data_IF_142795414345
#
_entry.id   IF_142795414345
#
_cell.length_a   1.000
_cell.length_b   1.000
_cell.length_c   1.000
_cell.angle_alpha   90.00
_cell.angle_beta   90.00
_cell.angle_gamma   90.00
#
_symmetry.space_group_name_H-M   'P 1'
#
loop_
_entity.id
_entity.type
_entity.pdbx_description
1 polymer ?
#
# COMPACT_ATOMS: atom_id res chain seq x y z
N UNK A 1 -16.16 3.10 27.40
CA UNK A 1 -16.88 3.08 26.24
C UNK A 1 -15.87 4.28 25.40
N UNK A 2 -15.47 5.10 25.86
CA UNK A 2 -14.78 6.02 25.06
C UNK A 2 -13.13 5.58 24.55
N UNK A 3 -12.83 4.70 25.80
CA UNK A 3 -11.48 4.22 25.68
C UNK A 3 -11.41 3.36 24.50
N UNK A 4 -12.72 2.47 24.20
CA UNK A 4 -12.75 1.66 23.46
C UNK A 4 -12.91 2.08 21.84
N UNK A 5 -13.12 3.53 21.58
CA UNK A 5 -13.63 4.25 20.52
C UNK A 5 -11.64 4.67 20.16
N UNK A 6 -11.15 5.06 21.39
CA UNK A 6 -9.90 5.96 21.11
C UNK A 6 -9.10 4.84 20.66
N UNK A 7 -9.09 3.35 21.07
CA UNK A 7 -7.97 2.72 20.85
C UNK A 7 -8.56 2.38 19.15
N UNK A 8 -9.90 2.03 19.18
CA UNK A 8 -9.97 1.75 17.65
C UNK A 8 -9.36 2.38 16.57
N UNK A 9 -9.53 3.68 16.68
CA UNK A 9 -9.10 5.13 16.26
C UNK A 9 -7.57 5.07 16.06
N UNK A 10 -6.89 4.84 17.08
CA UNK A 10 -5.32 4.80 17.20
C UNK A 10 -4.72 3.05 16.25
N UNK A 11 -5.81 2.05 16.36
CA UNK A 11 -5.27 1.10 15.42
C UNK A 11 -5.43 1.31 13.91
N UNK A 12 -6.95 1.90 13.76
CA UNK A 12 -7.02 2.16 11.84
C UNK A 12 -6.02 3.30 11.54
N UNK A 13 -5.46 4.09 12.42
CA UNK A 13 -4.15 5.11 11.95
C UNK A 13 -2.94 4.62 11.99
N UNK A 14 -2.89 3.37 12.65
CA UNK A 14 -1.34 2.31 12.65
C UNK A 14 -1.42 1.84 11.30
N UNK A 15 -2.60 1.10 11.01
CA UNK A 15 -2.92 0.38 9.58
C UNK A 15 -2.69 0.76 8.64
N UNK A 16 -3.27 1.81 8.84
CA UNK A 16 -3.10 2.84 7.41
C UNK A 16 -1.35 3.57 7.30
N UNK A 17 -0.43 3.06 8.43
CA UNK A 17 0.85 4.41 8.29
C UNK A 17 1.21 2.24 7.70
N UNK A 18 1.48 1.44 8.17
CA UNK A 18 1.86 0.21 7.86
C UNK A 18 1.23 0.19 6.48
N UNK A 19 -0.15 0.32 5.92
CA UNK A 19 -0.36 0.40 4.49
C UNK A 19 0.37 0.91 3.55
N UNK A 20 0.84 2.33 4.09
CA UNK A 20 1.41 3.11 2.91
C UNK A 20 2.90 2.49 3.27
N UNK A 21 3.60 2.01 4.13
CA UNK A 21 5.31 1.92 3.89
C UNK A 21 5.15 0.24 3.18
N UNK A 22 3.92 -0.48 3.61
CA UNK A 22 4.14 -1.92 1.95
C UNK A 22 3.74 -1.45 0.88
N UNK A 23 2.84 -0.24 0.90
CA UNK A 23 3.00 0.25 -0.28
C UNK A 23 3.99 1.11 -1.19
N UNK A 24 4.82 2.15 -0.66
CA UNK A 24 6.57 2.24 -0.64
C UNK A 24 7.24 1.10 -1.20
N UNK A 25 7.30 0.02 -0.17
CA UNK A 25 8.21 -1.18 -0.77
C UNK A 25 7.47 -2.18 -2.01
N UNK A 26 6.16 -2.16 -1.74
CA UNK A 26 5.59 -2.15 -3.39
C UNK A 26 6.88 -2.09 -4.37
N UNK A 27 6.20 -0.43 -4.53
CA UNK A 27 6.84 0.53 -5.17
C UNK A 27 8.29 0.26 -5.43
N UNK A 28 9.03 0.16 -4.80
CA UNK A 28 10.63 -0.09 -5.00
C UNK A 28 11.00 -1.57 -5.42
N UNK A 29 9.73 -2.75 -4.95
CA UNK A 29 10.54 -4.18 -5.75
C UNK A 29 9.77 -4.25 -6.63
N UNK A 30 8.39 -3.37 -7.54
CA UNK A 30 8.23 -3.46 -8.88
C UNK A 30 9.34 -2.48 -9.58
N UNK A 31 9.68 -1.43 -9.12
CA UNK A 31 10.76 -0.66 -10.02
C UNK A 31 11.81 -1.75 -10.15
N UNK A 32 12.48 -2.52 -9.37
CA UNK A 32 13.64 -3.07 -9.23
C UNK A 32 13.71 -4.12 -10.14
N UNK A 33 12.30 -5.26 -10.27
CA UNK A 33 12.07 -6.05 -10.96
C UNK A 33 11.73 -5.14 -12.41
N UNK A 34 11.28 -4.41 -12.56
CA UNK A 34 10.96 -4.18 -13.91
C UNK A 34 12.18 -3.67 -14.81
N UNK A 35 13.50 -3.33 -13.96
CA UNK A 35 14.91 -2.73 -14.27
C UNK A 35 15.56 -3.94 -14.64
N UNK A 36 15.30 -5.34 -14.58
CA UNK A 36 15.72 -6.37 -14.87
C UNK A 36 15.27 -6.56 -16.54
N UNK A 37 13.93 -6.28 -16.67
CA UNK A 37 13.42 -6.82 -18.06
C UNK A 37 13.28 -8.12 -18.61
N UNK A 38 13.29 -9.07 -16.94
CA UNK A 38 12.30 -9.90 -17.41
C UNK A 38 10.98 -10.15 -16.28
N UNK A 39 10.67 -9.08 -15.83
CA UNK A 39 9.15 -8.54 -15.49
C UNK A 39 8.50 -7.41 -16.33
N UNK A 40 6.94 -7.21 -16.56
CA UNK A 40 6.35 -6.27 -16.68
C UNK A 40 5.13 -5.81 -15.54
N UNK A 41 5.33 -4.72 -15.64
CA UNK A 41 4.18 -4.13 -15.08
C UNK A 41 2.52 -4.74 -15.77
N UNK A 42 1.76 -5.15 -14.74
CA UNK A 42 0.50 -5.78 -14.88
C UNK A 42 -0.22 -4.82 -15.08
N UNK A 43 -0.40 -3.61 -14.64
CA UNK A 43 -1.06 -2.72 -14.52
C UNK A 43 -0.89 -1.82 -15.80
N UNK A 44 -1.83 -1.87 -16.98
CA UNK A 44 -1.96 -1.29 -18.27
C UNK A 44 -1.74 0.36 -18.12
N UNK A 45 -1.95 0.96 -16.97
CA UNK A 45 -2.19 2.70 -16.63
C UNK A 45 -0.91 3.17 -15.92
N UNK A 46 -0.30 2.16 -15.35
CA UNK A 46 1.20 2.36 -14.60
C UNK A 46 2.14 2.44 -16.11
N UNK A 47 1.88 1.07 -16.66
CA UNK A 47 2.56 1.07 -17.95
C UNK A 47 3.12 1.93 -18.86
N UNK A 48 1.85 3.36 -19.00
CA UNK A 48 1.89 4.35 -19.92
C UNK A 48 2.80 5.27 -18.49
N UNK A 49 2.24 5.48 -17.79
CA UNK A 49 3.12 6.53 -16.78
C UNK A 49 4.69 5.98 -16.50
N UNK A 50 4.94 4.67 -16.51
CA UNK A 50 6.88 4.12 -16.03
C UNK A 50 7.75 4.74 -17.43
N UNK A 51 7.07 5.23 -18.11
CA UNK A 51 7.89 5.57 -19.38
C UNK A 51 9.03 6.94 -18.98
N UNK A 52 8.55 7.62 -17.72
CA UNK A 52 9.22 8.22 -17.15
C UNK A 52 8.98 8.12 -15.27
N UNK A 53 10.29 7.66 -15.38
CA UNK A 53 10.34 6.77 -14.33
C UNK A 53 10.23 7.69 -12.83
N UNK A 54 10.24 8.67 -12.62
CA UNK A 54 10.10 9.75 -11.66
C UNK A 54 8.07 10.13 -11.92
N UNK A 55 7.71 9.74 -12.93
CA UNK A 55 6.20 10.22 -12.68
C UNK A 55 5.50 8.43 -12.20
N UNK A 56 6.00 7.18 -11.88
CA UNK A 56 6.00 6.33 -11.73
C UNK A 56 6.09 6.67 -10.12
N UNK A 57 7.30 7.11 -9.86
CA UNK A 57 7.57 7.18 -8.26
C UNK A 57 6.62 8.30 -7.18
N UNK A 58 5.77 9.35 -8.33
CA UNK A 58 4.62 10.52 -8.04
C UNK A 58 3.68 9.63 -7.40
N UNK A 59 3.20 9.03 -8.65
CA UNK A 59 2.21 8.62 -8.73
C UNK A 59 1.69 7.02 -7.99
N UNK A 60 2.77 6.18 -7.50
CA UNK A 60 3.09 5.14 -6.16
C UNK A 60 3.64 5.56 -4.88
N UNK A 61 3.94 6.73 -5.00
CA UNK A 61 4.07 8.15 -4.13
C UNK A 61 3.37 8.64 -2.92
N UNK A 62 3.16 9.91 -3.87
CA UNK A 62 2.37 10.98 -3.35
C UNK A 62 0.94 11.35 -3.30
N UNK A 63 0.14 10.21 -4.10
CA UNK A 63 -1.20 9.89 -3.86
C UNK A 63 -1.49 9.08 -2.99
N UNK A 64 -0.99 8.01 -2.73
CA UNK A 64 -1.21 7.02 -1.33
C UNK A 64 -0.98 8.26 -0.20
N UNK A 65 0.26 9.03 -0.47
CA UNK A 65 0.21 9.83 0.74
C UNK A 65 -0.67 10.84 1.24
N UNK A 66 -1.36 11.17 0.02
CA UNK A 66 -2.23 12.17 0.40
C UNK A 66 -3.63 11.29 1.00
N UNK A 67 -3.54 10.47 0.34
CA UNK A 67 -4.96 9.59 0.55
C UNK A 67 -4.92 9.13 2.42
N UNK A 68 -3.81 8.52 2.45
CA UNK A 68 -3.33 7.96 3.72
C UNK A 68 -3.64 9.11 5.06
N UNK A 69 -3.42 10.33 4.51
CA UNK A 69 -3.62 11.55 5.09
C UNK A 69 -4.76 11.48 5.39
N UNK A 70 -5.73 12.00 4.67
CA UNK A 70 -6.89 12.30 4.41
C UNK A 70 -7.86 11.41 5.55
N UNK A 71 -7.43 10.03 5.53
CA UNK A 71 -8.00 8.82 5.95
C UNK A 71 -8.08 9.00 7.63
N UNK A 72 -6.67 9.47 7.94
CA UNK A 72 -6.12 9.64 9.24
C UNK A 72 -6.63 10.59 10.02
N UNK A 73 -6.91 11.92 9.23
CA UNK A 73 -7.91 13.07 9.47
C UNK A 73 -9.13 12.70 10.17
N UNK A 74 -10.10 11.98 8.62
CA UNK A 74 -11.21 11.74 8.65
C UNK A 74 -11.66 10.86 9.87
N UNK A 75 -10.69 9.71 9.98
CA UNK A 75 -11.21 8.66 11.57
C UNK A 75 -11.61 9.24 12.17
N UNK A 76 -11.03 10.54 12.69
CA UNK A 76 -11.12 11.38 14.30
C UNK A 76 -12.38 11.59 14.01
N UNK A 77 -12.70 11.96 13.62
CA UNK A 77 -14.95 12.48 13.33
C UNK A 77 -15.57 11.45 12.69
N UNK A 78 -15.26 10.56 12.86
CA UNK A 78 -16.56 8.88 12.50
C UNK A 78 -16.85 8.54 13.58
N UNK A 79 -18.38 8.11 13.20
CA UNK A 79 -19.33 7.20 14.47
C UNK A 79 -18.64 6.12 14.43
N UNK A 80 -18.78 5.39 16.17
CA UNK A 80 -18.23 4.23 16.11
C UNK A 80 -18.67 2.97 15.30
N UNK A 81 -20.43 2.63 14.75
CA UNK A 81 -20.23 1.80 13.25
C UNK A 81 -19.58 1.98 11.95
N UNK A 82 -19.57 3.32 12.07
CA UNK A 82 -18.84 3.15 10.29
C UNK A 82 -16.88 2.94 10.72
N UNK A 83 -16.18 3.20 11.86
CA UNK A 83 -15.04 2.78 12.15
C UNK A 83 -15.14 1.35 12.23
N UNK A 84 -15.90 0.16 12.62
CA UNK A 84 -15.92 -1.39 12.64
C UNK A 84 -16.20 -1.28 11.15
N UNK A 85 -16.84 -1.04 9.90
CA UNK A 85 -16.95 -1.77 8.87
C UNK A 85 -15.00 -0.76 8.47
N UNK A 86 -14.56 0.27 8.58
CA UNK A 86 -13.36 0.42 8.25
C UNK A 86 -12.36 -0.21 8.51
N UNK A 87 -12.40 -0.68 9.53
CA UNK A 87 -11.35 -1.84 10.63
C UNK A 87 -11.38 -3.13 9.57
N UNK A 88 -12.41 -3.64 9.18
CA UNK A 88 -12.57 -4.44 8.39
C UNK A 88 -12.54 -4.69 6.99
N UNK A 89 -11.97 -3.37 6.01
CA UNK A 89 -11.97 -3.16 4.60
C UNK A 89 -10.40 -2.66 5.22
N UNK A 90 -9.77 -2.33 5.87
CA UNK A 90 -8.63 -2.13 5.83
C UNK A 90 -7.94 -3.28 6.35
N UNK A 91 -8.40 -4.03 7.00
CA UNK A 91 -8.24 -5.48 6.84
C UNK A 91 -7.77 -6.26 5.97
N UNK A 92 -9.12 -6.36 5.03
CA UNK A 92 -9.20 -7.01 3.60
C UNK A 92 -8.10 -6.36 2.94
N UNK A 93 -7.97 -5.25 2.58
CA UNK A 93 -6.36 -4.48 1.81
C UNK A 93 -5.56 -4.63 2.62
N UNK A 94 -4.93 -4.35 4.01
CA UNK A 94 -4.03 -4.68 4.23
C UNK A 94 -3.74 -6.96 4.02
N UNK A 95 -4.84 -7.41 3.78
CA UNK A 95 -4.06 -8.76 3.52
C UNK A 95 -3.64 -9.33 2.52
N UNK A 96 -4.58 -8.47 1.16
CA UNK A 96 -4.31 -8.16 0.12
C UNK A 96 -2.79 -8.12 -0.13
N UNK A 97 -2.33 -6.87 0.34
CA UNK A 97 -1.16 -6.01 0.70
C UNK A 97 0.29 -7.20 0.62
N UNK A 98 0.02 -7.96 1.91
CA UNK A 98 0.49 -8.21 2.81
C UNK A 98 0.58 -9.71 1.21
N UNK A 99 -0.43 -10.37 0.35
CA UNK A 99 -0.01 -11.27 -0.55
C UNK A 99 1.07 -10.80 -1.81
N UNK A 100 0.38 -9.39 -1.84
CA UNK A 100 1.34 -8.59 -3.69
C UNK A 100 2.85 -8.65 -2.53
N UNK A 101 3.07 -8.11 -1.58
CA UNK A 101 4.48 -7.97 -1.52
C UNK A 101 5.25 -9.34 -1.22
N UNK A 102 4.54 -10.47 -0.61
CA UNK A 102 5.22 -11.96 -0.73
C UNK A 102 5.55 -12.30 -2.15
N UNK A 103 4.37 -11.87 -3.08
CA UNK A 103 4.76 -11.95 -4.31
C UNK A 103 5.80 -11.49 -5.00
N UNK A 104 5.97 -10.29 -4.75
CA UNK A 104 7.22 -9.61 -5.15
C UNK A 104 8.46 -10.36 -4.39
N UNK A 105 8.68 -10.38 -3.25
CA UNK A 105 9.81 -11.20 -2.15
C UNK A 105 10.01 -12.66 -3.28
N UNK A 106 9.18 -13.38 -3.32
CA UNK A 106 9.48 -14.70 -4.11
C UNK A 106 9.97 -14.37 -5.96
N UNK A 107 9.03 -13.66 -6.46
CA UNK A 107 9.67 -13.42 -7.60
C UNK A 107 11.06 -12.21 -7.68
N UNK A 108 11.30 -11.96 -6.71
CA UNK A 108 13.04 -11.35 -6.40
C UNK A 108 13.85 -12.53 -6.26
N UNK A 109 13.79 -13.24 -5.38
CA UNK A 109 14.44 -14.41 -4.63
C UNK A 109 14.56 -15.28 -6.18
N UNK A 110 13.72 -15.69 -6.75
CA UNK A 110 13.50 -16.84 -8.30
C UNK A 110 14.54 -15.80 -9.27
N UNK A 111 14.48 -14.23 -9.25
CA UNK A 111 15.30 -13.81 -10.46
C UNK A 111 16.81 -13.67 -9.54
N UNK A 112 17.26 -13.65 -8.38
CA UNK A 112 18.40 -13.24 -7.84
C UNK A 112 19.05 -14.89 -7.80
N UNK A 113 18.55 -16.23 -7.55
CA UNK A 113 19.20 -17.57 -7.47
C UNK A 113 19.20 -18.05 -9.07
N UNK A 114 18.60 -16.97 -10.44
CA UNK A 114 18.99 -17.92 -11.49
C UNK A 114 19.69 -16.49 -12.18
N UNK A 115 20.40 -15.67 -11.39
CA UNK A 115 20.96 -14.37 -12.23
C UNK A 115 22.38 -15.13 -12.40
#
# INVERSE_FOLDING_TARGET
>A
MTDNLLSSVASIRLKLVVLYLLNIIDMLMTDILLRTGCFYELNPFMRLIYNKPINFYIVKSVLPAILVAYLIIRVKRTKQSSLLISNLLINVIFAVYICINAAHIFNFLKFACCA
#
